data_IF_374909380568
#
_entry.id   IF_374909380568
#
_cell.length_a   1.000
_cell.length_b   1.000
_cell.length_c   1.000
_cell.angle_alpha   90.00
_cell.angle_beta   90.00
_cell.angle_gamma   90.00
#
_symmetry.space_group_name_H-M   'P 1'
#
loop_
_entity.id
_entity.type
_entity.pdbx_description
1 polymer ?
#
# COMPACT_ATOMS: atom_id res chain seq x y z
N UNK A 1 23.09 6.08 -1.42
CA UNK A 1 22.10 5.83 -2.09
C UNK A 1 20.63 6.10 -1.18
N UNK A 2 20.49 7.61 -0.86
CA UNK A 2 19.25 7.30 0.26
C UNK A 2 18.20 6.65 -0.44
N UNK A 3 17.77 5.51 -0.22
CA UNK A 3 16.63 4.55 -0.32
C UNK A 3 15.41 5.83 0.19
N UNK A 4 14.35 5.94 -1.01
CA UNK A 4 12.92 7.01 -0.37
C UNK A 4 12.43 6.32 0.46
N UNK A 5 12.14 6.98 1.85
CA UNK A 5 10.76 6.36 2.19
C UNK A 5 9.54 7.40 2.45
N UNK A 6 8.52 6.57 2.69
CA UNK A 6 7.21 7.75 2.64
C UNK A 6 6.53 7.54 3.68
N UNK A 7 6.82 9.20 4.38
CA UNK A 7 7.24 9.10 6.08
C UNK A 7 4.67 9.52 6.06
N UNK A 8 4.32 10.60 4.58
CA UNK A 8 3.15 10.51 4.61
C UNK A 8 2.78 10.72 3.05
N UNK A 9 1.02 10.91 3.19
CA UNK A 9 0.49 10.49 1.62
C UNK A 9 -0.51 11.87 1.79
N UNK A 10 -0.52 12.63 0.46
CA UNK A 10 -0.86 14.09 0.53
C UNK A 10 -1.98 13.90 -0.58
N UNK A 11 -3.45 13.55 -0.46
CA UNK A 11 -4.09 13.42 -1.61
C UNK A 11 -4.67 14.88 -2.13
N UNK A 12 -4.31 15.67 -3.06
CA UNK A 12 -4.93 16.92 -3.62
C UNK A 12 -6.30 16.28 -4.58
N UNK A 13 -7.62 16.86 -4.60
CA UNK A 13 -8.56 17.42 -4.86
C UNK A 13 -9.07 18.48 -5.29
N UNK A 14 -9.99 18.79 -5.84
CA UNK A 14 -10.44 20.22 -6.30
C UNK A 14 -11.20 20.80 -4.94
N UNK A 15 -11.42 19.57 -4.27
CA UNK A 15 -11.96 20.22 -2.63
C UNK A 15 -10.93 20.67 -1.60
N UNK A 16 -9.80 20.49 -2.03
CA UNK A 16 -8.74 20.78 -1.15
C UNK A 16 -7.57 19.84 -1.09
N UNK A 17 -6.37 19.56 0.00
CA UNK A 17 -5.72 18.90 0.23
C UNK A 17 -5.33 18.11 1.83
N UNK A 18 -5.44 16.76 1.20
CA UNK A 18 -5.75 15.82 2.15
C UNK A 18 -4.38 15.27 2.94
N UNK A 19 -4.10 15.21 4.37
CA UNK A 19 -2.57 14.25 4.54
C UNK A 19 -3.26 13.43 5.77
N UNK A 20 -2.23 12.14 5.01
CA UNK A 20 -2.71 10.92 5.56
C UNK A 20 -0.90 10.31 6.18
N UNK A 21 -1.11 10.25 7.39
CA UNK A 21 0.38 9.42 8.32
C UNK A 21 -0.27 7.84 8.23
N UNK A 22 0.71 7.34 8.91
CA UNK A 22 0.92 6.15 9.44
C UNK A 22 0.01 6.11 10.47
N UNK A 23 -1.02 4.85 10.48
CA UNK A 23 -1.57 4.63 11.66
C UNK A 23 -1.77 3.28 11.74
N UNK A 24 -1.13 2.75 12.68
CA UNK A 24 -1.33 1.12 13.18
C UNK A 24 -2.58 0.84 13.36
N UNK A 25 -3.43 1.71 14.17
CA UNK A 25 -5.23 1.05 14.15
C UNK A 25 -5.74 0.92 12.91
N UNK A 26 -5.43 1.14 11.67
CA UNK A 26 -5.70 1.00 10.08
C UNK A 26 -5.49 -0.67 9.88
N UNK A 27 -6.77 -1.02 9.07
CA UNK A 27 -6.38 -2.39 9.00
C UNK A 27 -5.30 -2.62 8.19
N UNK A 28 -5.29 -4.40 8.29
CA UNK A 28 -4.39 -5.19 7.90
C UNK A 28 -4.83 -6.32 6.90
N UNK A 29 -4.69 -6.03 5.69
CA UNK A 29 -5.36 -6.65 4.45
C UNK A 29 -4.42 -8.21 4.10
N UNK A 30 -4.99 -9.35 3.74
CA UNK A 30 -4.02 -9.89 2.91
C UNK A 30 -4.48 -9.88 1.45
N UNK A 31 -3.55 -9.88 0.44
CA UNK A 31 -3.84 -9.91 -0.86
C UNK A 31 -3.15 -10.45 -1.66
N UNK A 32 -3.72 -11.04 -2.99
CA UNK A 32 -2.74 -11.73 -3.81
C UNK A 32 -2.68 -10.89 -4.81
N UNK A 33 -1.20 -10.63 -5.19
CA UNK A 33 -0.78 -9.80 -6.02
C UNK A 33 -1.36 -10.11 -7.77
N UNK A 34 -1.47 -9.29 -8.70
CA UNK A 34 -1.61 -9.89 -10.20
C UNK A 34 -0.48 -10.72 -10.92
N UNK A 35 -0.36 -11.81 -11.66
CA UNK A 35 0.57 -12.14 -12.33
C UNK A 35 0.93 -11.10 -13.22
N UNK A 36 2.34 -11.27 -13.06
CA UNK A 36 2.97 -10.29 -13.99
C UNK A 36 3.43 -9.10 -13.00
N UNK A 37 2.91 -9.09 -11.71
CA UNK A 37 3.32 -8.18 -10.88
C UNK A 37 5.18 -8.58 -9.90
N UNK A 38 6.00 -7.24 -8.99
CA UNK A 38 6.84 -7.81 -8.32
C UNK A 38 6.76 -8.44 -7.18
N UNK A 39 5.65 -8.95 -7.08
CA UNK A 39 5.18 -10.01 -5.91
C UNK A 39 5.08 -10.86 -5.76
N UNK A 40 4.36 -11.12 -7.18
CA UNK A 40 3.72 -12.64 -7.43
C UNK A 40 4.41 -13.47 -6.66
N UNK A 41 4.92 -13.85 -6.11
CA UNK A 41 5.54 -15.32 -4.76
C UNK A 41 4.38 -15.17 -3.80
N UNK A 42 3.43 -15.19 -3.77
CA UNK A 42 2.46 -15.35 -2.88
C UNK A 42 1.86 -14.38 -1.81
N UNK A 43 1.00 -14.64 -1.31
CA UNK A 43 -0.09 -13.70 -0.63
C UNK A 43 0.78 -12.55 0.22
N UNK A 44 0.48 -11.05 0.19
CA UNK A 44 0.76 -9.97 0.89
C UNK A 44 0.37 -9.52 2.03
N UNK A 45 0.87 -9.43 2.98
CA UNK A 45 0.02 -9.15 4.41
C UNK A 45 0.16 -7.32 4.59
N UNK A 46 -0.09 -6.65 4.55
CA UNK A 46 0.01 -5.50 4.63
C UNK A 46 -0.87 -4.57 5.07
N UNK A 47 -0.74 -2.95 5.83
CA UNK A 47 -1.39 -2.30 6.46
C UNK A 47 -1.97 -1.47 5.33
N UNK A 48 -3.42 -0.71 5.37
CA UNK A 48 -3.74 -0.47 4.43
C UNK A 48 -3.53 1.43 4.57
N UNK A 49 -3.67 1.97 3.92
CA UNK A 49 -3.10 3.62 4.51
C UNK A 49 -4.55 4.74 3.90
N UNK A 50 -4.87 3.96 2.70
CA UNK A 50 -6.09 4.54 1.66
C UNK A 50 -6.70 3.58 1.14
N UNK A 51 -8.29 3.55 1.66
CA UNK A 51 -9.37 3.27 0.26
C UNK A 51 -9.75 3.60 -0.48
N UNK A 52 -9.46 3.66 -1.67
CA UNK A 52 -9.81 4.55 -2.91
C UNK A 52 -11.13 3.97 -3.37
N UNK A 53 -12.43 4.48 -3.74
CA UNK A 53 -13.96 4.26 -4.50
C UNK A 53 -13.35 5.03 -5.93
N UNK A 54 -13.42 3.79 -6.62
CA UNK A 54 -13.35 4.68 -8.05
C UNK A 54 -14.41 3.97 -8.83
N UNK A 55 -15.30 5.24 -9.21
CA UNK A 55 -16.80 5.22 -9.65
C UNK A 55 -16.48 4.73 -11.15
N UNK A 56 -16.40 4.16 -11.84
CA UNK A 56 -16.48 3.86 -13.69
C UNK A 56 -17.61 5.13 -13.91
N UNK A 57 -17.26 5.73 -15.49
CA UNK A 57 -18.18 6.62 -16.03
C UNK A 57 -18.43 5.80 -16.88
N UNK A 58 -20.08 5.22 -17.18
CA UNK A 58 -20.65 5.03 -18.36
C UNK A 58 -21.31 3.90 -18.12
N UNK A 59 -21.51 2.51 -18.86
CA UNK A 59 -22.09 1.60 -18.40
C UNK A 59 -21.48 0.59 -17.36
N UNK A 60 -20.42 0.83 -16.50
CA UNK A 60 -19.91 0.13 -15.47
C UNK A 60 -20.10 1.06 -14.30
N UNK A 61 -21.67 1.14 -13.48
CA UNK A 61 -22.10 2.05 -12.37
C UNK A 61 -21.11 1.56 -11.34
N UNK A 62 -21.16 0.37 -10.97
CA UNK A 62 -20.13 -0.33 -9.63
C UNK A 62 -18.83 0.26 -9.62
N UNK A 63 -19.22 1.02 -8.12
CA UNK A 63 -17.80 0.94 -7.38
C UNK A 63 -16.73 -0.02 -7.63
N UNK A 64 -15.38 0.34 -7.54
CA UNK A 64 -14.77 -0.58 -7.97
C UNK A 64 -13.58 0.31 -6.71
N UNK A 65 -13.28 -0.98 -5.93
CA UNK A 65 -12.35 -0.57 -4.63
C UNK A 65 -10.84 -0.48 -4.81
N UNK A 66 -9.79 0.40 -4.69
CA UNK A 66 -8.49 -0.03 -4.49
C UNK A 66 -7.92 0.12 -3.30
N UNK A 67 -6.78 -0.70 -2.56
CA UNK A 67 -6.10 -0.13 -1.21
C UNK A 67 -4.78 0.07 -1.84
N UNK A 68 -4.46 1.26 -1.41
CA UNK A 68 -2.50 1.47 -0.79
C UNK A 68 -2.43 1.13 0.07
N UNK A 69 -1.56 0.09 0.12
CA UNK A 69 -0.81 -0.71 1.21
C UNK A 69 0.64 -0.61 1.26
N UNK A 70 1.15 -0.83 2.59
CA UNK A 70 2.91 -0.70 2.85
C UNK A 70 2.62 -1.78 3.81
N UNK A 71 4.11 -2.14 3.94
CA UNK A 71 4.44 -3.19 4.81
C UNK A 71 4.94 -2.45 6.00
N UNK A 72 4.47 -2.70 7.26
CA UNK A 72 4.93 -1.79 8.67
C UNK A 72 6.59 -1.65 8.59
N UNK A 73 7.14 -2.56 8.20
CA UNK A 73 8.92 -2.67 7.87
C UNK A 73 9.20 -2.44 6.74
N UNK A 74 8.42 -1.60 5.41
CA UNK A 74 8.34 -1.46 4.43
C UNK A 74 8.98 -0.09 4.38
N UNK A 75 9.97 0.58 3.53
CA UNK A 75 9.90 1.75 3.53
C UNK A 75 8.72 2.86 2.67
N UNK A 76 8.03 1.86 1.40
CA UNK A 76 7.73 2.51 -0.14
C UNK A 76 6.74 2.08 0.28
N UNK A 77 5.57 2.31 -0.48
CA UNK A 77 4.23 1.64 -0.54
C UNK A 77 4.69 0.66 -1.62
N UNK A 78 3.48 -0.57 -1.35
CA UNK A 78 3.55 -1.91 -2.25
C UNK A 78 3.04 -1.22 -3.50
N UNK A 79 2.73 -0.21 -3.97
CA UNK A 79 2.57 -0.06 -5.59
C UNK A 79 3.42 0.86 -6.16
N UNK A 80 4.11 0.05 -7.03
CA UNK A 80 5.45 0.51 -7.83
C UNK A 80 4.89 0.78 -9.55
N UNK A 81 5.06 1.80 -10.61
CA UNK A 81 4.78 1.90 -11.65
C UNK A 81 5.70 1.53 -12.56
N UNK A 82 7.15 1.42 -11.89
CA UNK A 82 7.95 0.11 -13.25
C UNK A 82 9.26 0.53 -11.91
N UNK A 83 9.60 -0.68 -11.73
CA UNK A 83 11.42 -0.73 -11.35
C UNK A 83 12.84 -0.95 -12.56
N UNK A 84 13.26 -0.17 -12.62
CA UNK A 84 14.23 -0.82 -13.64
C UNK A 84 15.33 -1.72 -13.68
N UNK A 85 15.50 -2.08 -12.19
CA UNK A 85 16.39 -3.42 -11.74
C UNK A 85 15.80 -4.74 -11.81
N UNK A 86 14.12 -4.78 -11.64
CA UNK A 86 13.45 -6.20 -12.55
C UNK A 86 12.78 -6.30 -13.10
N UNK A 87 12.84 -5.01 -13.76
CA UNK A 87 12.05 -5.24 -15.38
C UNK A 87 10.47 -4.46 -15.26
N UNK A 88 10.06 -5.18 -13.82
CA UNK A 88 8.50 -5.09 -13.39
C UNK A 88 8.15 -4.08 -12.94
N UNK A 89 6.62 -4.18 -12.49
CA UNK A 89 5.90 -3.18 -11.96
C UNK A 89 4.97 -3.54 -10.59
N UNK A 90 4.50 -2.82 -9.98
CA UNK A 90 3.22 -3.54 -9.02
C UNK A 90 2.25 -2.62 -8.90
N UNK A 91 1.19 -3.79 -9.08
CA UNK A 91 -0.34 -2.48 -9.50
C UNK A 91 -0.48 -2.75 -7.84
N UNK A 92 -1.77 -1.49 -7.86
CA UNK A 92 -2.34 -0.98 -6.78
C UNK A 92 -3.52 -2.01 -6.54
N UNK A 93 -3.55 -2.64 -5.21
CA UNK A 93 -4.07 -4.14 -4.36
C UNK A 93 -6.12 -3.64 -4.43
N UNK A 94 -6.64 -4.01 -5.86
CA UNK A 94 -7.57 -4.00 -6.22
C UNK A 94 -8.77 -5.24 -5.04
N UNK A 95 -10.10 -4.75 -4.71
CA UNK A 95 -10.69 -5.61 -3.72
C UNK A 95 -11.06 -6.87 -4.19
N UNK A 96 -11.22 -7.27 -5.04
CA UNK A 96 -11.21 -8.35 -6.10
C UNK A 96 -9.86 -9.68 -5.72
N UNK A 97 -8.42 -8.69 -5.28
CA UNK A 97 -7.38 -9.30 -4.87
C UNK A 97 -7.45 -9.95 -3.69
N UNK A 98 -7.98 -8.89 -2.19
CA UNK A 98 -8.11 -9.33 -1.32
C UNK A 98 -9.01 -10.72 -0.69
N UNK A 99 -7.94 -11.37 0.34
CA UNK A 99 -7.98 -12.58 0.16
C UNK A 99 -8.93 -12.75 1.12
N UNK A 100 -8.42 -11.51 2.59
CA UNK A 100 -8.80 -11.58 4.28
C UNK A 100 -8.14 -10.46 4.81
N UNK A 101 -9.02 -10.31 5.70
CA UNK A 101 -8.54 -9.43 6.80
C UNK A 101 -7.86 -9.72 8.01
N UNK A 102 -6.77 -9.14 8.69
CA UNK A 102 -6.53 -9.52 9.73
C UNK A 102 -7.45 -8.60 10.93
N UNK A 103 -8.00 -10.32 11.62
CA UNK A 103 -9.09 -9.77 12.66
C UNK A 103 -8.42 -9.80 14.29
N UNK A 104 -7.16 -10.44 14.69
CA UNK A 104 -6.78 -10.17 15.41
C UNK A 104 -5.11 -10.41 15.91
N UNK A 105 -3.92 -10.09 16.23
CA UNK A 105 -3.17 -10.38 16.21
C UNK A 105 -2.16 -10.92 17.99
N UNK A 106 -1.74 -11.70 17.67
CA UNK A 106 -0.75 -12.54 19.26
C UNK A 106 0.11 -11.59 19.09
N UNK A 107 0.24 -10.81 19.91
CA UNK A 107 1.40 -10.04 20.41
C UNK A 107 2.64 -11.16 20.61
N UNK A 108 3.55 -10.32 20.08
CA UNK A 108 5.14 -11.19 20.14
C UNK A 108 5.32 -12.34 19.32
N UNK A 109 4.04 -12.75 18.82
CA UNK A 109 4.53 -14.21 17.59
C UNK A 109 4.38 -13.39 16.29
N UNK A 110 3.65 -12.28 16.21
CA UNK A 110 2.94 -11.36 14.80
C UNK A 110 4.50 -10.43 14.91
N UNK A 111 4.65 -10.37 15.67
CA UNK A 111 6.35 -9.33 15.91
C UNK A 111 7.78 -10.42 15.70
N UNK A 112 7.42 -11.77 15.34
CA UNK A 112 8.85 -12.93 15.35
C UNK A 112 8.96 -12.79 14.13
N UNK A 113 7.90 -12.81 12.87
CA UNK A 113 7.79 -12.53 11.53
C UNK A 113 8.40 -11.11 11.29
N UNK A 114 8.21 -10.29 11.98
CA UNK A 114 8.64 -8.95 11.85
C UNK A 114 9.91 -8.72 12.18
N UNK A 115 10.78 -9.21 13.28
CA UNK A 115 11.89 -9.12 13.56
C UNK A 115 13.02 -10.17 12.99
N UNK A 116 12.45 -11.19 12.32
CA UNK A 116 13.21 -11.97 11.18
C UNK A 116 13.13 -11.70 10.00
N UNK A 117 12.75 -10.31 9.69
CA UNK A 117 12.25 -9.27 8.18
C UNK A 117 13.39 -8.31 8.79
N UNK A 118 14.39 -8.24 7.88
CA UNK A 118 15.10 -6.52 8.05
C UNK A 118 14.41 -5.67 8.54
N UNK A 119 14.10 -4.79 9.06
CA UNK A 119 13.57 -3.73 9.67
C UNK A 119 14.61 -2.65 8.72
N UNK A 120 14.54 -1.91 7.53
CA UNK A 120 14.76 -0.60 7.00
C UNK A 120 14.91 0.24 7.91
N UNK A 121 15.47 0.67 8.85
CA UNK A 121 15.59 1.99 9.33
C UNK A 121 16.04 2.51 8.52
N UNK A 122 15.40 3.64 7.69
CA UNK A 122 15.83 5.10 6.77
C UNK A 122 16.08 5.73 7.62
N UNK A 123 16.78 6.12 7.91
CA UNK A 123 17.48 7.59 8.60
C UNK A 123 17.12 8.75 6.99
N UNK A 124 16.29 9.87 7.55
CA UNK A 124 16.10 10.77 6.25
C UNK A 124 14.50 10.42 5.63
N UNK A 125 13.99 10.00 6.63
CA UNK A 125 12.47 9.77 6.04
C UNK A 125 11.55 11.25 5.53
N UNK A 126 11.89 11.81 4.66
CA UNK A 126 11.04 13.37 4.26
C UNK A 126 10.72 13.27 3.48
N UNK A 127 10.73 12.21 2.24
CA UNK A 127 9.42 12.27 1.03
C UNK A 127 7.92 11.74 1.67
N UNK A 128 7.44 12.85 0.64
CA UNK A 128 5.85 12.66 0.61
C UNK A 128 5.53 11.89 -0.61
N UNK A 129 4.59 11.27 -0.66
CA UNK A 129 3.70 10.51 -1.84
C UNK A 129 2.51 11.50 -2.22
N UNK A 130 2.60 12.09 -3.33
CA UNK A 130 1.62 12.94 -3.65
C UNK A 130 0.24 12.60 -4.68
N UNK A 131 -1.09 12.47 -4.28
CA UNK A 131 -1.66 12.20 -5.23
C UNK A 131 -2.77 12.53 -5.61
N UNK A 132 -2.85 12.98 -6.95
CA UNK A 132 -3.97 13.92 -7.32
C UNK A 132 -5.03 13.01 -8.07
N UNK A 133 -6.43 13.58 -7.48
CA UNK A 133 -7.33 12.83 -8.19
C UNK A 133 -7.96 13.70 -8.59
N UNK A 134 -8.37 13.36 -10.62
CA UNK A 134 -8.88 14.06 -11.32
C UNK A 134 -10.54 14.94 -10.53
N UNK A 135 -10.95 15.90 -10.45
CA UNK A 135 -11.99 16.43 -10.05
C UNK A 135 -13.48 15.96 -10.94
#
# INVERSE_FOLDING_TARGET
YLVPCVAKLEVSTGAGTSIFHPNYSNSVIVYNPNAGDAFMEGDVIHRVYLKIRVVGQGMDTKPTFYYLTKGDNNPLFDFQFYDPASGKRNSIASEKQVVGRVVFTIPYVGYLRLLLTPAQYNEGCDSNLHYNLPG
#
